data_IF_718965203311
#
_entry.id   IF_718965203311
#
_cell.length_a   1.000
_cell.length_b   1.000
_cell.length_c   1.000
_cell.angle_alpha   90.00
_cell.angle_beta   90.00
_cell.angle_gamma   90.00
#
_symmetry.space_group_name_H-M   'P 1'
#
loop_
_entity.id
_entity.type
_entity.pdbx_description
1 polymer ?
#
# COMPACT_ATOMS: atom_id res chain seq x y z
N UNK A 1 -16.51 -5.82 50.01
CA UNK A 1 -15.65 -7.38 49.99
C UNK A 1 -16.12 -7.89 48.73
N UNK A 2 -17.14 -8.53 48.18
CA UNK A 2 -16.87 -9.56 46.83
C UNK A 2 -16.69 -8.48 45.78
N UNK A 3 -16.90 -7.14 45.52
CA UNK A 3 -17.40 -6.21 44.36
C UNK A 3 -15.71 -5.97 44.03
N UNK A 4 -14.87 -5.22 45.30
CA UNK A 4 -13.66 -4.75 45.78
C UNK A 4 -12.71 -6.09 44.88
N UNK A 5 -12.65 -7.25 45.72
CA UNK A 5 -11.83 -8.66 45.05
C UNK A 5 -12.15 -9.12 43.77
N UNK A 6 -13.42 -8.65 43.16
CA UNK A 6 -14.18 -8.93 41.73
C UNK A 6 -13.11 -8.09 40.99
N UNK A 7 -13.39 -6.79 41.02
CA UNK A 7 -12.11 -5.38 40.20
C UNK A 7 -10.71 -5.67 40.75
N UNK A 8 -10.07 -6.46 41.91
CA UNK A 8 -8.89 -6.48 41.75
C UNK A 8 -8.06 -7.43 40.90
N UNK A 9 -8.84 -9.00 41.02
CA UNK A 9 -9.10 -9.71 40.56
C UNK A 9 -8.67 -9.46 38.55
N UNK A 10 -9.73 -8.70 38.37
CA UNK A 10 -9.82 -8.02 36.89
C UNK A 10 -8.62 -7.10 36.25
N UNK A 11 -8.34 -6.34 37.39
CA UNK A 11 -7.15 -5.43 37.50
C UNK A 11 -5.72 -6.44 37.20
N UNK A 12 -5.50 -6.91 38.05
CA UNK A 12 -4.28 -8.34 38.13
C UNK A 12 -4.23 -8.96 36.66
N UNK A 13 -5.48 -9.32 36.23
CA UNK A 13 -5.10 -10.16 34.70
C UNK A 13 -4.73 -9.51 33.80
N UNK A 14 -5.51 -8.27 34.04
CA UNK A 14 -5.37 -7.28 32.63
C UNK A 14 -4.20 -6.81 32.68
N UNK A 15 -3.08 -7.02 34.11
CA UNK A 15 -1.94 -6.27 34.25
C UNK A 15 -0.82 -7.17 33.80
N UNK A 16 -1.31 -8.57 33.91
CA UNK A 16 -0.45 -9.91 33.69
C UNK A 16 -0.57 -9.92 32.01
N UNK A 17 -1.98 -9.60 31.35
CA UNK A 17 -1.48 -9.53 29.93
C UNK A 17 -0.77 -8.74 29.60
N UNK A 18 -0.59 -7.26 30.24
CA UNK A 18 0.26 -5.93 29.75
C UNK A 18 1.53 -6.13 29.74
N UNK A 19 1.70 -6.76 30.93
CA UNK A 19 3.35 -7.48 31.32
C UNK A 19 4.15 -8.14 30.94
N UNK A 20 3.15 -9.09 30.05
CA UNK A 20 3.77 -10.88 29.04
C UNK A 20 5.30 -10.34 28.60
N UNK A 21 5.62 -9.10 28.22
CA UNK A 21 6.51 -9.07 27.18
C UNK A 21 7.47 -8.12 28.35
N UNK A 22 7.16 -8.23 29.23
CA UNK A 22 8.78 -7.30 30.12
C UNK A 22 8.97 -8.20 31.56
N UNK A 23 10.38 -8.76 31.15
CA UNK A 23 11.19 -9.48 32.29
C UNK A 23 10.65 -9.09 33.48
N UNK A 24 10.79 -10.44 34.39
CA UNK A 24 10.96 -9.48 35.75
C UNK A 24 11.61 -8.84 36.73
N UNK A 25 12.53 -9.02 36.21
CA UNK A 25 13.85 -8.09 36.53
C UNK A 25 13.76 -6.56 36.13
N UNK A 26 13.07 -6.51 34.97
CA UNK A 26 12.76 -4.69 34.65
C UNK A 26 11.69 -4.36 35.34
N UNK A 27 11.11 -5.22 35.90
CA UNK A 27 9.63 -4.24 36.61
C UNK A 27 9.48 -4.32 38.05
N UNK A 28 8.99 -3.72 38.88
CA UNK A 28 8.33 -3.91 40.16
C UNK A 28 7.37 -3.69 40.49
N UNK A 29 6.37 -4.37 40.72
CA UNK A 29 4.95 -4.24 41.03
C UNK A 29 4.94 -3.90 42.82
N UNK A 30 3.50 -2.92 42.94
CA UNK A 30 3.50 -2.57 44.23
C UNK A 30 2.15 -2.78 44.83
N UNK A 31 1.64 -3.13 45.24
CA UNK A 31 -0.26 -2.95 45.82
C UNK A 31 0.01 -1.38 46.14
N UNK A 32 -0.96 -0.79 45.91
CA UNK A 32 -1.50 0.80 46.12
C UNK A 32 -2.78 1.13 46.49
N UNK A 33 -3.49 1.50 47.56
CA UNK A 33 -4.66 1.96 48.28
C UNK A 33 -5.94 1.30 47.54
N UNK A 34 -5.79 2.01 46.49
CA UNK A 34 -6.47 2.01 45.00
C UNK A 34 -5.97 1.79 43.87
N UNK A 35 -5.07 1.17 43.68
CA UNK A 35 -4.61 0.06 41.99
C UNK A 35 -3.31 -0.91 42.51
N UNK A 36 -2.31 -0.53 41.69
CA UNK A 36 -1.40 -0.91 41.56
C UNK A 36 0.06 -0.20 41.12
N UNK A 37 1.02 0.13 41.72
CA UNK A 37 1.87 0.94 41.38
C UNK A 37 2.95 0.02 40.25
N UNK A 38 3.29 0.76 39.21
CA UNK A 38 4.61 -0.84 38.56
C UNK A 38 5.28 0.10 38.23
N UNK A 39 6.78 0.19 38.26
CA UNK A 39 7.98 0.26 37.93
C UNK A 39 8.65 -0.46 37.08
N UNK A 40 8.92 0.46 35.87
CA UNK A 40 9.39 -0.16 35.00
C UNK A 40 10.85 0.50 35.11
N UNK A 41 11.54 -0.30 34.75
CA UNK A 41 13.20 -0.13 34.70
C UNK A 41 13.93 -0.07 33.24
N UNK A 42 14.60 1.06 32.42
CA UNK A 42 15.33 0.96 31.34
C UNK A 42 14.57 1.83 30.33
N UNK A 43 14.06 1.67 29.35
CA UNK A 43 13.48 2.41 28.45
C UNK A 43 11.69 2.58 28.62
N UNK A 44 11.94 4.08 28.43
CA UNK A 44 10.79 4.58 29.11
C UNK A 44 9.60 3.97 27.88
N UNK A 45 9.95 4.19 26.69
CA UNK A 45 9.22 3.56 25.52
C UNK A 45 8.25 2.15 25.96
N UNK A 46 8.51 1.37 26.45
CA UNK A 46 8.12 -0.09 27.27
C UNK A 46 7.57 0.30 28.62
N UNK A 47 7.41 1.24 29.07
CA UNK A 47 6.33 1.85 30.03
C UNK A 47 5.27 2.32 29.47
N UNK A 48 5.12 3.32 28.45
CA UNK A 48 4.25 3.40 27.77
C UNK A 48 3.65 2.50 26.83
N UNK A 49 4.20 1.34 26.05
CA UNK A 49 3.25 0.11 25.85
C UNK A 49 2.42 -0.88 26.62
N UNK A 50 2.84 -0.61 28.14
CA UNK A 50 2.55 -1.01 29.13
C UNK A 50 1.30 -0.42 29.43
N UNK A 51 1.32 0.75 29.46
CA UNK A 51 -0.11 2.29 30.01
C UNK A 51 -0.85 1.83 28.37
N UNK A 52 -0.40 1.58 27.54
CA UNK A 52 -1.25 1.53 26.05
C UNK A 52 -1.79 0.30 26.75
N UNK A 53 -1.29 -0.90 26.45
CA UNK A 53 -2.40 -2.17 27.32
C UNK A 53 -3.28 -1.90 27.67
N UNK A 54 -2.62 -1.58 29.36
CA UNK A 54 -4.34 -0.89 30.14
C UNK A 54 -5.30 -0.30 29.73
N UNK A 55 -4.90 0.37 28.95
CA UNK A 55 -5.76 0.95 28.27
C UNK A 55 -6.93 0.29 27.07
N UNK A 56 -6.03 -0.90 26.48
CA UNK A 56 -6.55 -1.74 25.61
C UNK A 56 -7.84 -2.94 26.61
N UNK A 57 -7.60 -2.83 27.92
CA UNK A 57 -8.06 -3.67 28.61
C UNK A 57 -8.92 -3.03 29.42
N UNK A 58 -9.02 -1.53 29.27
CA UNK A 58 -10.04 -0.98 30.18
C UNK A 58 -11.29 -0.38 28.84
N UNK A 59 -10.64 -0.53 27.69
CA UNK A 59 -11.86 -0.41 26.30
C UNK A 59 -12.66 -1.68 26.51
N UNK A 60 -11.96 -2.70 26.95
CA UNK A 60 -12.68 -3.79 26.93
C UNK A 60 -13.53 -4.37 28.18
N UNK A 61 -13.45 -3.30 29.28
CA UNK A 61 -15.02 -3.38 30.22
C UNK A 61 -14.38 -3.18 31.45
N UNK A 62 -12.52 -3.02 31.95
CA UNK A 62 -12.05 -3.15 33.06
C UNK A 62 -11.77 -1.74 33.35
N UNK A 63 -12.48 -0.75 33.84
CA UNK A 63 -12.74 0.34 34.30
C UNK A 63 -11.26 0.89 35.33
N UNK A 64 -10.52 1.07 34.33
CA UNK A 64 -8.75 1.77 35.00
C UNK A 64 -8.71 3.03 34.46
N UNK A 65 -8.02 3.86 35.01
CA UNK A 65 -7.39 5.14 35.20
C UNK A 65 -5.55 4.86 34.72
N UNK A 66 -5.29 5.04 34.06
CA UNK A 66 -3.81 5.25 33.64
C UNK A 66 -2.91 6.62 33.24
N UNK A 67 -1.98 6.45 34.67
CA UNK A 67 -1.11 7.16 34.66
C UNK A 67 0.81 7.09 34.44
N UNK A 68 1.34 7.29 33.55
CA UNK A 68 3.37 7.49 33.23
C UNK A 68 3.53 8.41 34.31
N UNK A 69 4.82 8.47 34.85
CA UNK A 69 5.54 9.28 34.99
C UNK A 69 7.11 8.68 35.07
N UNK A 70 7.81 9.48 35.38
CA UNK A 70 9.32 9.03 34.66
C UNK A 70 9.89 10.10 35.94
N UNK A 71 10.94 9.48 36.61
CA UNK A 71 11.92 9.66 37.75
C UNK A 71 12.03 9.04 39.03
N UNK A 72 13.39 9.71 39.49
CA UNK A 72 14.25 8.75 40.11
C UNK A 72 13.64 7.46 41.50
N UNK A 73 13.46 6.64 41.45
CA UNK A 73 13.04 5.98 42.80
C UNK A 73 14.01 5.04 43.22
N UNK A 74 13.48 4.80 44.96
CA UNK A 74 14.41 4.21 45.73
C UNK A 74 13.86 2.85 46.14
N UNK A 75 14.50 1.57 46.94
CA UNK A 75 13.94 0.90 47.05
C UNK A 75 14.10 1.11 48.92
N UNK A 76 13.16 0.85 49.86
CA UNK A 76 13.44 1.15 51.49
C UNK A 76 12.71 0.03 51.82
N UNK A 77 12.84 -0.50 53.21
CA UNK A 77 12.06 -0.76 53.88
C UNK A 77 10.90 0.38 54.15
N UNK A 78 9.65 -0.17 54.18
CA UNK A 78 8.22 0.46 55.21
C UNK A 78 8.71 0.43 56.76
N UNK A 79 7.84 1.33 57.40
CA UNK A 79 7.73 0.85 58.73
C UNK A 79 7.41 -0.37 59.39
N UNK A 80 6.41 -1.53 58.65
CA UNK A 80 6.40 -2.96 58.87
C UNK A 80 7.54 -3.63 58.42
N UNK A 81 8.62 -3.06 57.57
CA UNK A 81 9.75 -4.42 57.26
C UNK A 81 9.85 -4.97 55.79
N UNK A 82 8.50 -4.54 54.69
CA UNK A 82 8.53 -4.45 53.54
C UNK A 82 8.90 -3.70 52.68
N UNK A 83 9.62 -4.48 51.72
CA UNK A 83 10.54 -3.30 50.77
C UNK A 83 9.14 -2.94 50.08
N UNK A 84 9.52 -1.06 50.05
CA UNK A 84 8.69 -0.43 48.96
C UNK A 84 8.91 0.65 48.62
N UNK A 85 8.56 1.08 47.00
CA UNK A 85 9.18 2.48 46.38
C UNK A 85 8.90 3.20 47.14
N UNK A 86 9.72 4.28 47.39
CA UNK A 86 10.55 5.55 47.97
C UNK A 86 10.13 6.10 47.05
N UNK A 87 9.95 7.76 46.68
CA UNK A 87 10.16 8.84 45.85
C UNK A 87 8.94 9.47 45.09
N UNK A 88 9.37 10.76 45.19
CA UNK A 88 8.36 11.66 44.53
C UNK A 88 7.74 11.18 43.47
N UNK A 89 8.44 10.58 42.45
CA UNK A 89 8.14 10.10 41.06
C UNK A 89 6.62 9.04 41.28
N UNK A 90 6.56 7.94 42.54
CA UNK A 90 5.21 7.19 42.68
C UNK A 90 4.05 7.99 42.91
N UNK A 91 4.13 9.09 44.00
CA UNK A 91 3.48 10.17 44.32
C UNK A 91 2.97 11.23 43.34
N UNK A 92 4.01 11.87 42.51
CA UNK A 92 3.28 12.30 41.12
C UNK A 92 2.37 11.38 39.93
N UNK A 93 2.58 10.38 40.45
CA UNK A 93 2.03 8.95 39.13
C UNK A 93 0.92 9.06 39.44
N UNK A 94 0.86 8.69 40.94
CA UNK A 94 -0.60 8.50 41.69
C UNK A 94 -1.33 9.53 41.81
N UNK A 95 -0.75 10.94 41.82
CA UNK A 95 -1.60 12.19 41.27
C UNK A 95 -2.02 12.65 40.46
N UNK A 96 -1.37 12.25 39.25
CA UNK A 96 -1.46 11.92 37.72
C UNK A 96 -2.75 11.22 37.17
N UNK A 97 -2.55 9.58 37.96
CA UNK A 97 -3.83 8.81 37.85
C UNK A 97 -5.53 9.29 38.44
N UNK A 98 -5.33 10.20 39.51
CA UNK A 98 -6.38 10.85 40.05
C UNK A 98 -7.13 11.79 38.47
N UNK A 99 -6.67 12.37 37.70
CA UNK A 99 -6.87 13.55 36.78
C UNK A 99 -6.98 12.63 35.55
N UNK A 100 -6.88 11.59 35.44
CA UNK A 100 -6.66 10.36 34.16
C UNK A 100 -7.85 10.19 34.12
N UNK A 101 -9.13 9.97 35.14
CA UNK A 101 -10.12 9.46 35.24
C UNK A 101 -10.42 7.66 34.44
N UNK A 102 -11.35 6.93 34.42
CA UNK A 102 -11.69 6.32 33.59
C UNK A 102 -11.15 6.01 32.37
N UNK A 103 -10.48 5.19 31.78
CA UNK A 103 -10.66 5.44 29.49
C UNK A 103 -9.62 6.45 29.40
N UNK A 104 -8.98 7.14 30.31
CA UNK A 104 -7.76 7.85 29.67
C UNK A 104 -6.30 7.61 30.17
N UNK A 105 -5.46 7.73 29.33
CA UNK A 105 -4.25 7.63 29.85
C UNK A 105 -2.97 9.53 29.86
N UNK A 106 -3.05 9.40 30.97
CA UNK A 106 -1.93 10.65 31.26
C UNK A 106 -0.34 10.56 31.20
N UNK A 107 0.30 11.56 31.10
CA UNK A 107 1.87 11.02 31.10
C UNK A 107 2.27 12.47 31.46
N UNK A 108 3.17 12.59 32.66
CA UNK A 108 4.20 13.78 33.11
C UNK A 108 4.90 14.74 31.90
N UNK A 109 5.54 15.71 32.15
CA UNK A 109 6.28 16.43 31.52
C UNK A 109 7.62 15.25 31.51
N UNK A 110 8.30 15.52 32.59
CA UNK A 110 9.20 14.21 32.61
C UNK A 110 9.36 13.19 31.92
N UNK A 111 8.03 12.31 32.10
CA UNK A 111 7.98 10.95 31.38
C UNK A 111 8.10 11.62 29.77
N UNK A 112 7.51 12.74 29.19
CA UNK A 112 7.71 13.10 27.74
C UNK A 112 9.02 13.26 27.44
N UNK A 113 9.98 14.04 28.61
CA UNK A 113 11.14 14.38 27.91
C UNK A 113 11.96 13.36 27.79
N UNK A 114 11.53 12.66 28.95
CA UNK A 114 12.75 10.98 28.84
C UNK A 114 12.02 10.12 27.47
N UNK A 115 11.03 10.12 27.00
CA UNK A 115 10.78 9.54 26.31
C UNK A 115 11.24 10.12 24.72
N UNK A 116 11.11 11.46 24.46
CA UNK A 116 11.95 12.40 23.64
C UNK A 116 13.11 11.83 23.50
N UNK A 117 14.16 11.56 24.78
CA UNK A 117 15.72 11.29 24.51
C UNK A 117 15.63 10.24 23.94
N UNK A 118 15.03 9.04 24.03
CA UNK A 118 14.82 7.61 24.11
C UNK A 118 14.17 7.11 22.06
N UNK A 119 13.05 7.68 22.41
CA UNK A 119 12.33 7.23 21.20
C UNK A 119 11.37 8.61 20.41
N UNK A 120 12.29 9.63 20.16
CA UNK A 120 11.59 10.72 19.69
C UNK A 120 10.49 10.86 18.56
N UNK A 121 10.41 9.75 17.76
CA UNK A 121 9.19 9.46 16.85
C UNK A 121 7.75 8.86 17.82
N UNK A 122 8.07 8.38 18.73
CA UNK A 122 6.87 8.32 19.74
C UNK A 122 6.52 9.44 20.42
N UNK A 123 7.60 9.97 21.26
CA UNK A 123 7.11 11.04 21.72
C UNK A 123 6.19 12.35 21.27
N UNK A 124 6.43 12.55 19.78
CA UNK A 124 5.80 13.18 18.95
C UNK A 124 4.09 13.15 18.70
N UNK A 125 3.57 11.28 19.23
CA UNK A 125 2.29 10.81 19.45
C UNK A 125 1.78 11.61 20.61
N UNK A 126 2.18 12.31 21.39
CA UNK A 126 2.01 12.45 22.93
C UNK A 126 1.75 14.14 22.76
N UNK A 127 0.77 14.65 22.69
CA UNK A 127 -0.04 15.89 22.78
C UNK A 127 -0.38 16.70 24.28
N UNK A 128 0.12 17.70 24.13
CA UNK A 128 -0.64 18.51 25.51
C UNK A 128 -1.93 18.30 25.77
N UNK A 129 -1.98 17.71 27.24
CA UNK A 129 -3.42 17.66 27.24
C UNK A 129 -4.17 18.70 28.51
N UNK A 130 -3.32 19.49 28.76
CA UNK A 130 -3.72 20.75 30.21
C UNK A 130 -2.40 20.53 30.88
N UNK A 131 -3.02 21.59 32.22
CA UNK A 131 -2.21 21.86 33.36
C UNK A 131 -2.90 21.49 34.24
N UNK A 132 -3.17 20.70 35.39
CA UNK A 132 -3.35 20.65 36.17
C UNK A 132 -3.46 20.67 37.97
N UNK A 133 -3.81 20.87 38.74
CA UNK A 133 -3.46 21.17 40.44
C UNK A 133 -4.03 20.02 41.02
N UNK A 134 -3.27 19.43 41.94
CA UNK A 134 -3.29 18.11 42.60
C UNK A 134 -4.00 18.81 44.08
N UNK A 135 -4.14 18.00 44.95
CA UNK A 135 -4.69 18.65 46.25
C UNK A 135 -3.60 19.54 47.07
N UNK A 136 -2.26 19.13 46.91
CA UNK A 136 -1.10 19.20 47.28
C UNK A 136 -0.51 21.12 46.60
N UNK A 137 -1.47 21.43 45.66
CA UNK A 137 -1.06 22.76 45.54
C UNK A 137 -0.16 22.93 44.06
N UNK A 138 0.55 21.09 43.64
CA UNK A 138 1.29 21.13 42.76
C UNK A 138 1.03 21.13 41.32
N UNK A 139 1.61 21.83 40.54
CA UNK A 139 1.20 22.20 39.11
C UNK A 139 1.74 21.02 38.39
N UNK A 140 0.84 20.22 37.38
CA UNK A 140 1.42 18.80 36.86
C UNK A 140 0.96 19.54 34.97
N UNK A 141 1.64 19.59 34.38
CA UNK A 141 1.79 19.77 32.78
C UNK A 141 1.77 18.21 32.16
N UNK A 142 0.20 17.93 31.77
CA UNK A 142 0.29 16.43 31.27
C UNK A 142 -0.17 16.54 29.96
N UNK A 143 0.08 15.35 29.36
CA UNK A 143 0.43 14.82 27.96
C UNK A 143 -0.71 13.85 28.07
N UNK A 144 -1.60 13.34 26.72
CA UNK A 144 -1.85 12.49 26.66
C UNK A 144 -1.44 12.03 25.07
N UNK A 145 -1.66 10.43 24.64
CA UNK A 145 -1.87 9.92 23.01
C UNK A 145 -2.57 10.52 22.09
N UNK A 146 -2.06 10.81 21.44
CA UNK A 146 -2.98 11.30 20.35
C UNK A 146 -4.07 10.17 19.81
N UNK A 147 -5.10 9.71 20.23
CA UNK A 147 -5.85 8.73 19.72
C UNK A 147 -6.12 8.63 17.82
N UNK A 148 -6.35 9.58 17.49
CA UNK A 148 -6.18 9.63 15.83
C UNK A 148 -4.67 9.75 14.97
N UNK A 149 -3.46 9.59 16.08
CA UNK A 149 -2.20 9.28 15.22
C UNK A 149 -2.12 8.08 14.62
N UNK A 150 -2.70 7.08 15.20
CA UNK A 150 -3.22 5.53 14.72
C UNK A 150 -3.75 5.67 13.22
N UNK A 151 -5.05 6.13 13.51
CA UNK A 151 -5.64 6.35 12.17
C UNK A 151 -5.09 6.84 11.10
N UNK A 152 -4.68 8.03 11.25
CA UNK A 152 -3.41 8.85 10.58
C UNK A 152 -2.50 8.45 9.75
N UNK A 153 -2.05 7.40 10.38
CA UNK A 153 -0.98 6.82 10.24
C UNK A 153 -1.21 5.53 9.50
N UNK A 154 -2.13 4.99 9.50
CA UNK A 154 -2.87 4.03 8.95
C UNK A 154 -3.46 4.78 7.34
N UNK A 155 -3.76 5.24 7.38
CA UNK A 155 -4.78 6.58 6.12
C UNK A 155 -3.33 6.72 5.21
N UNK A 156 -2.21 7.35 5.98
CA UNK A 156 -0.79 7.88 5.44
C UNK A 156 -0.40 6.34 4.49
N UNK A 157 -0.62 5.03 5.30
CA UNK A 157 0.47 3.70 4.71
C UNK A 157 -0.68 3.70 3.62
N UNK A 158 -2.17 3.49 3.89
CA UNK A 158 -2.92 3.23 2.50
C UNK A 158 -2.65 4.20 1.40
N UNK A 159 -2.61 5.40 1.63
CA UNK A 159 -2.46 6.46 0.46
C UNK A 159 -0.95 6.46 -0.10
N UNK A 160 0.05 5.95 0.54
CA UNK A 160 1.01 5.58 0.01
C UNK A 160 0.57 4.36 -1.08
N UNK A 161 0.48 3.11 -0.41
CA UNK A 161 0.35 1.70 -1.01
C UNK A 161 -0.68 1.61 -2.25
N UNK A 162 -1.42 2.63 -2.13
CA UNK A 162 -2.51 3.01 -3.63
C UNK A 162 -1.57 3.41 -4.73
N UNK A 163 -0.98 4.84 -4.33
CA UNK A 163 -0.25 5.23 -5.47
C UNK A 163 1.50 4.05 -5.63
N UNK A 164 2.04 3.34 -4.87
CA UNK A 164 2.42 2.54 -5.40
C UNK A 164 1.71 1.35 -6.40
N UNK A 165 0.55 0.74 -5.93
CA UNK A 165 -0.06 -0.35 -6.92
C UNK A 165 -0.42 0.62 -8.46
N UNK A 166 -0.37 1.94 -8.12
CA UNK A 166 -1.50 2.55 -9.81
C UNK A 166 0.27 2.81 -10.31
N UNK A 167 1.33 2.91 -9.90
CA UNK A 167 2.63 3.10 -10.66
C UNK A 167 3.03 1.61 -11.04
N UNK A 168 2.60 0.60 -10.11
CA UNK A 168 2.93 -0.81 -10.63
C UNK A 168 1.95 -1.67 -11.78
N UNK A 169 0.51 -0.93 -11.57
CA UNK A 169 -0.09 -0.95 -12.69
C UNK A 169 0.14 -0.36 -14.23
N UNK A 170 0.40 0.92 -13.83
CA UNK A 170 1.37 1.44 -15.13
C UNK A 170 2.24 1.01 -15.58
N UNK A 171 3.06 0.37 -15.16
CA UNK A 171 4.15 -0.22 -15.74
C UNK A 171 3.87 -1.72 -16.15
N UNK A 172 3.15 -2.15 -15.60
CA UNK A 172 2.75 -3.29 -16.37
C UNK A 172 1.98 -3.49 -17.99
N UNK A 173 0.95 -1.96 -17.69
CA UNK A 173 0.34 -1.60 -18.83
C UNK A 173 1.93 -1.51 -20.03
N UNK A 174 2.24 -0.46 -20.11
CA UNK A 174 3.28 0.05 -20.60
C UNK A 174 4.01 -1.11 -21.27
N UNK A 175 4.84 -2.16 -20.22
CA UNK A 175 5.49 -3.56 -20.88
C UNK A 175 4.51 -4.27 -21.65
N UNK A 176 2.79 -4.27 -21.23
CA UNK A 176 2.30 -5.33 -22.42
C UNK A 176 2.10 -4.95 -23.66
N UNK A 177 1.99 -3.68 -23.52
CA UNK A 177 1.88 -2.69 -25.11
C UNK A 177 3.04 -2.62 -25.51
N UNK A 178 4.61 -2.78 -25.37
CA UNK A 178 5.53 -2.48 -25.78
C UNK A 178 5.97 -4.22 -26.31
N UNK A 179 5.56 -5.19 -25.41
CA UNK A 179 5.76 -6.86 -25.66
C UNK A 179 4.86 -7.09 -26.84
N UNK A 180 3.71 -6.62 -26.80
CA UNK A 180 2.32 -6.47 -27.92
C UNK A 180 2.78 -6.19 -29.05
N UNK A 181 3.65 -4.50 -29.46
CA UNK A 181 4.03 -4.22 -30.50
C UNK A 181 5.35 -4.85 -30.83
N UNK A 182 6.09 -5.41 -30.40
CA UNK A 182 7.36 -6.03 -30.79
C UNK A 182 6.96 -7.98 -30.93
N UNK A 183 5.82 -8.46 -30.98
CA UNK A 183 5.18 -9.82 -30.90
C UNK A 183 4.41 -9.43 -32.54
N UNK A 184 4.19 -8.35 -32.14
CA UNK A 184 3.25 -7.71 -33.72
C UNK A 184 4.16 -7.92 -34.89
N UNK A 185 5.37 -6.58 -34.76
CA UNK A 185 6.61 -6.85 -35.44
C UNK A 185 7.06 -7.62 -36.14
N UNK A 186 7.17 -8.85 -35.61
CA UNK A 186 7.51 -9.97 -36.33
C UNK A 186 6.79 -10.98 -36.95
N UNK A 187 5.59 -10.57 -37.15
CA UNK A 187 4.15 -11.29 -37.87
C UNK A 187 4.36 -11.04 -39.24
N UNK A 188 4.48 -11.67 -40.13
CA UNK A 188 4.10 -11.86 -41.59
C UNK A 188 2.78 -10.82 -42.15
N UNK A 189 3.32 -10.04 -43.11
CA UNK A 189 1.51 -9.55 -43.64
C UNK A 189 1.34 -10.55 -44.16
N UNK A 190 -0.29 -10.74 -44.94
CA UNK A 190 -0.94 -11.25 -45.85
C UNK A 190 -0.89 -11.04 -46.93
N UNK A 191 -1.43 -10.98 -47.84
CA UNK A 191 -1.83 -10.16 -49.41
C UNK A 191 -2.82 -11.13 -49.76
N UNK A 192 -3.70 -10.86 -49.90
CA UNK A 192 -4.86 -11.75 -50.84
C UNK A 192 -5.13 -11.06 -52.13
N UNK A 193 -5.63 -11.76 -52.77
CA UNK A 193 -5.82 -11.71 -54.38
C UNK A 193 -7.48 -12.31 -54.92
N UNK A 194 -7.56 -11.28 -55.61
CA UNK A 194 -9.07 -10.91 -56.12
C UNK A 194 -9.07 -10.81 -57.63
N UNK A 195 -8.30 -11.94 -58.32
CA UNK A 195 -8.59 -11.07 -60.06
C UNK A 195 -9.27 -11.75 -60.78
N UNK A 196 -9.84 -11.54 -61.72
CA UNK A 196 -11.05 -11.98 -62.36
C UNK A 196 -10.61 -11.35 -63.99
N UNK A 197 -10.53 -12.50 -64.93
CA UNK A 197 -10.40 -13.65 -64.77
C UNK A 197 -9.50 -14.24 -64.48
N UNK A 198 -8.03 -14.17 -65.13
CA UNK A 198 -6.99 -14.37 -64.17
C UNK A 198 -6.07 -13.76 -64.43
N UNK A 199 -5.12 -13.56 -64.23
CA UNK A 199 -3.77 -13.18 -64.09
C UNK A 199 -2.14 -13.95 -63.37
N UNK A 200 -1.19 -13.78 -64.00
CA UNK A 200 0.22 -13.49 -63.41
C UNK A 200 0.34 -12.67 -62.62
N UNK A 201 0.65 -12.70 -61.56
CA UNK A 201 0.97 -12.14 -60.20
C UNK A 201 2.63 -12.27 -59.85
N UNK A 202 2.99 -10.70 -60.73
CA UNK A 202 4.57 -10.61 -59.79
C UNK A 202 4.30 -9.38 -58.45
N UNK A 203 5.36 -9.75 -57.45
CA UNK A 203 5.66 -8.85 -56.44
C UNK A 203 7.22 -8.19 -56.16
N UNK A 204 7.59 -7.53 -56.12
CA UNK A 204 8.78 -6.59 -56.32
C UNK A 204 9.48 -7.33 -57.36
N UNK A 205 8.92 -7.63 -58.72
CA UNK A 205 9.56 -8.23 -59.84
C UNK A 205 9.60 -9.25 -60.20
N UNK A 206 9.48 -10.53 -58.73
CA UNK A 206 9.28 -11.62 -59.03
C UNK A 206 8.35 -12.77 -59.44
N UNK A 207 7.89 -13.42 -60.24
CA UNK A 207 7.13 -13.68 -60.36
C UNK A 207 6.51 -14.94 -59.12
N UNK A 208 5.28 -15.02 -58.51
CA UNK A 208 4.65 -15.49 -57.86
C UNK A 208 3.47 -16.81 -58.00
N UNK A 209 3.44 -16.54 -59.38
CA UNK A 209 2.14 -17.47 -59.95
C UNK A 209 0.93 -16.71 -60.54
N UNK A 210 -0.07 -17.34 -60.47
CA UNK A 210 -1.21 -17.03 -61.28
C UNK A 210 -2.36 -16.84 -60.49
N UNK A 211 -3.29 -16.24 -60.39
CA UNK A 211 -4.50 -16.16 -59.68
C UNK A 211 -5.63 -16.29 -60.46
N UNK A 212 -6.63 -17.21 -60.29
CA UNK A 212 -6.58 -18.41 -59.56
C UNK A 212 -5.40 -19.50 -60.18
N UNK A 213 -5.07 -19.98 -59.52
CA UNK A 213 -5.39 -20.47 -57.96
C UNK A 213 -4.55 -19.82 -56.69
N UNK A 214 -3.83 -19.59 -56.87
CA UNK A 214 -3.22 -18.27 -56.00
C UNK A 214 -4.08 -16.83 -55.20
N UNK A 215 -4.36 -17.46 -54.04
CA UNK A 215 -5.56 -16.68 -53.76
C UNK A 215 -5.20 -15.94 -52.59
N UNK A 216 -3.92 -16.11 -51.58
CA UNK A 216 -2.77 -15.19 -51.31
C UNK A 216 -1.76 -15.42 -50.73
N UNK A 217 -1.07 -14.66 -50.32
CA UNK A 217 0.85 -15.08 -50.41
C UNK A 217 1.26 -14.33 -49.05
N UNK A 218 2.14 -15.05 -48.66
CA UNK A 218 2.49 -14.50 -46.98
C UNK A 218 3.89 -13.67 -47.81
N UNK A 219 3.92 -12.10 -47.11
CA UNK A 219 5.23 -11.59 -47.25
C UNK A 219 5.50 -10.59 -45.84
N UNK A 220 6.60 -10.33 -46.10
CA UNK A 220 7.63 -9.21 -44.93
C UNK A 220 6.54 -7.78 -44.98
N UNK A 221 6.40 -7.44 -43.64
CA UNK A 221 5.85 -6.25 -43.65
C UNK A 221 6.72 -5.00 -44.15
N UNK A 222 6.01 -4.20 -44.96
CA UNK A 222 6.67 -2.69 -45.74
C UNK A 222 5.87 -2.81 -46.89
N UNK A 223 6.49 -2.29 -48.00
CA UNK A 223 5.91 -1.49 -49.10
C UNK A 223 6.57 -2.42 -50.44
N UNK A 224 5.76 -3.28 -50.86
CA UNK A 224 5.91 -3.82 -51.37
C UNK A 224 5.59 -3.65 -53.47
N UNK A 225 5.75 -3.61 -54.20
CA UNK A 225 5.40 -3.57 -56.32
C UNK A 225 4.63 -4.27 -56.39
N UNK A 226 3.04 -4.33 -56.68
CA UNK A 226 2.64 -5.32 -57.33
C UNK A 226 2.12 -5.34 -58.67
N UNK A 227 2.51 -6.64 -59.75
CA UNK A 227 2.42 -6.14 -61.28
C UNK A 227 1.61 -7.25 -61.54
N UNK A 228 0.59 -7.29 -62.21
CA UNK A 228 -0.72 -7.82 -62.93
C UNK A 228 -0.52 -8.05 -64.34
N UNK A 229 -0.52 -9.47 -64.66
CA UNK A 229 0.17 -9.27 -66.21
C UNK A 229 -0.73 -10.15 -66.85
N UNK A 230 -1.52 -10.30 -67.66
CA UNK A 230 -2.16 -10.58 -68.58
C UNK A 230 -1.58 -11.08 -70.44
N UNK A 231 -1.86 -12.33 -70.92
CA UNK A 231 -1.61 -12.38 -72.68
C UNK A 231 -1.94 -11.08 -73.26
N UNK A 232 -1.91 -10.13 -73.71
CA UNK A 232 -3.18 -9.55 -74.32
C UNK A 232 -3.47 -8.16 -73.99
N UNK A 233 -3.35 -8.07 -72.81
CA UNK A 233 -3.79 -6.65 -71.83
C UNK A 233 -2.61 -6.15 -71.27
N UNK A 234 -2.88 -4.75 -71.03
CA UNK A 234 -1.92 -3.57 -70.06
C UNK A 234 -1.27 -4.60 -69.09
N UNK A 235 -0.25 -4.25 -68.37
CA UNK A 235 0.19 -4.90 -67.22
C UNK A 235 0.07 -4.14 -65.88
N UNK A 236 -1.23 -4.01 -64.96
CA UNK A 236 -1.19 -3.09 -64.24
C UNK A 236 -0.33 -3.53 -62.71
N UNK A 237 0.08 -2.01 -62.39
CA UNK A 237 0.79 -2.17 -61.65
C UNK A 237 0.34 -1.29 -60.60
N UNK A 238 0.63 -1.45 -59.49
CA UNK A 238 0.53 -0.59 -57.71
C UNK A 238 0.95 -1.28 -57.07
N UNK A 239 1.17 -0.27 -55.70
CA UNK A 239 1.99 -0.63 -54.30
C UNK A 239 0.79 -0.60 -53.30
N UNK A 240 1.50 -1.50 -52.37
CA UNK A 240 0.54 -2.01 -51.05
C UNK A 240 1.76 -2.19 -49.87
N UNK A 241 1.13 -1.00 -49.24
CA UNK A 241 2.19 -1.08 -47.96
C UNK A 241 1.21 -1.95 -46.78
N UNK A 242 2.10 -3.44 -46.56
CA UNK A 242 1.75 -3.92 -45.55
C UNK A 242 1.66 -4.31 -44.51
N UNK A 243 0.49 -4.28 -43.59
CA UNK A 243 1.11 -4.12 -42.00
C UNK A 243 1.27 -5.83 -41.53
N UNK A 244 2.16 -5.53 -40.48
CA UNK A 244 2.59 -7.05 -39.64
C UNK A 244 1.44 -7.67 -39.50
N UNK A 245 1.59 -8.88 -39.44
CA UNK A 245 -0.31 -9.22 -39.19
C UNK A 245 -1.72 -9.16 -39.75
N UNK A 246 -1.70 -8.27 -40.62
CA UNK A 246 -2.73 -7.43 -41.73
C UNK A 246 -2.75 -8.55 -42.92
N UNK A 247 -4.15 -8.62 -43.17
CA UNK A 247 -4.17 -9.31 -44.59
C UNK A 247 -4.53 -8.21 -45.43
N UNK A 248 -4.00 -7.67 -46.45
CA UNK A 248 -4.45 -6.67 -47.76
C UNK A 248 -5.01 -7.63 -48.62
N UNK A 249 -6.06 -6.99 -49.61
CA UNK A 249 -6.61 -7.69 -50.59
C UNK A 249 -6.36 -6.49 -52.04
N UNK A 250 -6.47 -7.19 -52.85
CA UNK A 250 -6.16 -6.69 -54.03
C UNK A 250 -7.34 -6.98 -54.58
N UNK A 251 -7.95 -6.49 -55.61
CA UNK A 251 -9.40 -6.54 -56.45
C UNK A 251 -8.44 -6.27 -57.59
N UNK A 252 -8.91 -6.81 -58.40
CA UNK A 252 -8.30 -6.78 -59.89
C UNK A 252 -9.46 -6.97 -61.04
N UNK A 253 -9.96 -6.47 -61.98
CA UNK A 253 -10.44 -6.99 -62.83
C UNK A 253 -10.33 -6.42 -64.55
N UNK A 254 -9.70 -7.78 -65.16
CA UNK A 254 -9.64 -7.68 -66.60
C UNK A 254 -10.54 -7.25 -67.30
N UNK A 255 -10.36 -6.30 -68.30
CA UNK A 255 -12.06 -5.95 -69.16
C UNK A 255 -11.11 -5.80 -70.10
N UNK A 256 -12.02 -7.38 -71.29
CA UNK A 256 -11.20 -7.46 -72.53
C UNK A 256 -11.63 -6.77 -73.26
N UNK A 257 -10.14 -5.84 -74.41
CA UNK A 257 -10.73 -4.94 -75.50
C UNK A 257 -10.94 -3.42 -75.37
N UNK A 258 -10.86 -3.09 -73.94
CA UNK A 258 -11.00 -1.47 -73.80
C UNK A 258 -9.84 -1.28 -72.67
N UNK A 259 -8.35 -0.32 -72.48
CA UNK A 259 -7.90 0.17 -71.73
C UNK A 259 -8.08 1.73 -70.49
N UNK A 260 -9.41 1.14 -70.63
CA UNK A 260 -10.03 2.10 -69.45
C UNK A 260 -10.11 0.81 -68.02
N UNK A 261 -8.95 1.36 -67.34
CA UNK A 261 -9.05 0.57 -65.74
C UNK A 261 -9.76 0.98 -65.04
N UNK A 262 -11.16 0.81 -65.05
CA UNK A 262 -11.99 1.13 -63.49
C UNK A 262 -11.25 1.07 -62.37
N UNK A 263 -10.58 2.09 -61.75
CA UNK A 263 -9.81 2.18 -59.94
C UNK A 263 -11.19 1.58 -59.09
N UNK A 264 -11.56 0.56 -58.75
CA UNK A 264 -11.98 0.66 -57.42
C UNK A 264 -11.46 0.40 -56.06
N UNK A 265 -11.53 1.15 -55.46
CA UNK A 265 -11.33 1.58 -54.29
C UNK A 265 -10.66 0.47 -53.37
N UNK A 266 -9.46 0.98 -52.43
CA UNK A 266 -9.49 0.04 -51.31
C UNK A 266 -10.14 0.04 -50.54
N UNK A 267 -10.53 -1.10 -49.82
CA UNK A 267 -11.43 -1.19 -48.57
C UNK A 267 -10.67 -1.57 -47.75
N UNK A 268 -10.53 -0.64 -46.88
CA UNK A 268 -9.64 -1.25 -45.55
C UNK A 268 -10.59 -1.83 -44.64
N UNK A 269 -10.80 -2.96 -44.67
CA UNK A 269 -11.90 -3.72 -43.36
C UNK A 269 -11.19 -3.46 -41.95
N UNK A 270 -11.45 -2.98 -41.01
CA UNK A 270 -11.19 -3.04 -40.17
C UNK A 270 -12.14 -3.84 -39.03
N UNK A 271 -11.90 -4.84 -38.76
CA UNK A 271 -12.32 -6.00 -38.26
C UNK A 271 -11.93 -5.43 -36.15
N UNK A 272 -13.24 -5.27 -35.78
CA UNK A 272 -12.99 -4.64 -34.11
C UNK A 272 -12.84 -6.36 -33.31
#
# INVERSE_FOLDING_TARGET
MAEQARLRAQLESALAVALIRIPAQLRIILDAPDGMAIAVLGNPAAALDIARRCMSASAAGVSMAVAVNHGAIRLAPDDSGHQGLIGDAVGTAAAIAHFAGPARLFVSRSFREALAASSPARAISIRPAGIFTDANVRTHELFAPDPTAALRRRKILAAVGAVALIGIFAVLVYFHDAIRRELRAGQPAMLAFDIHPDGDIFVDGVARGKSPPLVSLRLEPGVHTIELKRKGEIPFRTSADLQSGRTTTIEYAFTPGNGRSLLRRLRDWVLR
#
